data_IF_851283801330
#
_entry.id   IF_851283801330
#
_cell.length_a   1.000
_cell.length_b   1.000
_cell.length_c   1.000
_cell.angle_alpha   90.00
_cell.angle_beta   90.00
_cell.angle_gamma   90.00
#
_symmetry.space_group_name_H-M   'P 1'
#
loop_
_entity.id
_entity.type
_entity.pdbx_description
1 polymer ?
#
# COMPACT_ATOMS: atom_id res chain seq x y z
N UNK A 1 6.07 -24.35 -32.67
CA UNK A 1 6.95 -23.84 -32.59
C UNK A 1 7.43 -22.92 -31.11
N UNK A 2 8.57 -22.65 -30.17
CA UNK A 2 8.43 -22.12 -29.14
C UNK A 2 8.37 -20.78 -29.48
N UNK A 3 7.94 -20.10 -28.38
CA UNK A 3 7.57 -18.49 -28.88
C UNK A 3 8.58 -17.84 -27.73
N UNK A 4 9.01 -16.69 -28.20
CA UNK A 4 9.86 -15.80 -27.40
C UNK A 4 9.81 -14.55 -27.10
N UNK A 5 9.50 -14.13 -26.39
CA UNK A 5 9.60 -12.47 -25.53
C UNK A 5 10.95 -11.72 -24.90
N UNK A 6 11.32 -10.74 -25.79
CA UNK A 6 12.03 -9.67 -25.56
C UNK A 6 12.23 -9.36 -23.93
N UNK A 7 13.31 -9.55 -23.18
CA UNK A 7 13.01 -8.90 -21.52
C UNK A 7 13.38 -7.51 -21.73
N UNK A 8 14.29 -7.12 -22.81
CA UNK A 8 15.23 -6.17 -22.94
C UNK A 8 15.17 -6.19 -24.68
N UNK A 9 15.65 -4.49 -24.73
CA UNK A 9 15.91 -4.43 -26.69
C UNK A 9 16.57 -5.55 -27.01
N UNK A 10 16.38 -5.68 -28.39
CA UNK A 10 16.99 -6.67 -29.08
C UNK A 10 16.59 -6.46 -30.56
N UNK A 11 17.57 -5.84 -31.03
CA UNK A 11 17.88 -4.82 -32.32
C UNK A 11 16.46 -4.05 -32.35
N UNK A 12 15.25 -4.26 -33.01
CA UNK A 12 14.07 -3.73 -33.68
C UNK A 12 13.03 -4.50 -32.56
N UNK A 13 13.55 -5.27 -31.83
CA UNK A 13 12.23 -5.75 -30.86
C UNK A 13 12.55 -5.24 -29.88
N UNK A 14 11.36 -4.68 -29.45
CA UNK A 14 11.08 -3.90 -27.89
C UNK A 14 10.51 -5.03 -26.71
N UNK A 15 10.95 -5.04 -25.16
CA UNK A 15 10.80 -5.85 -24.09
C UNK A 15 8.97 -5.77 -23.96
N UNK A 16 8.72 -6.99 -24.14
CA UNK A 16 7.68 -7.38 -24.11
C UNK A 16 6.97 -8.03 -25.63
N UNK A 17 7.80 -7.44 -27.37
CA UNK A 17 7.59 -7.91 -28.28
C UNK A 17 7.97 -9.53 -28.04
N UNK A 18 6.88 -10.26 -29.09
CA UNK A 18 7.58 -11.62 -29.89
C UNK A 18 8.41 -11.45 -30.92
N UNK A 19 10.11 -12.59 -30.55
CA UNK A 19 10.99 -12.62 -31.13
C UNK A 19 10.74 -13.23 -32.23
N UNK A 20 10.55 -12.81 -33.65
CA UNK A 20 10.23 -14.06 -34.58
C UNK A 20 11.28 -13.88 -35.82
N UNK A 21 11.48 -14.76 -36.94
CA UNK A 21 12.32 -14.56 -38.03
C UNK A 21 14.11 -14.84 -37.57
N UNK A 22 14.40 -14.99 -36.36
CA UNK A 22 15.93 -15.43 -35.62
C UNK A 22 15.96 -16.57 -36.11
N UNK A 23 17.11 -17.00 -36.15
CA UNK A 23 17.85 -18.20 -36.27
C UNK A 23 18.35 -19.34 -34.54
N UNK A 24 18.21 -20.36 -34.60
CA UNK A 24 18.07 -21.70 -33.45
C UNK A 24 19.40 -20.71 -32.87
N UNK A 25 20.56 -20.77 -33.00
CA UNK A 25 21.61 -20.10 -32.45
C UNK A 25 21.63 -18.91 -31.63
N UNK A 26 20.75 -17.97 -32.17
CA UNK A 26 21.11 -16.79 -31.92
C UNK A 26 19.52 -16.41 -30.59
N UNK A 27 18.76 -17.03 -31.20
CA UNK A 27 17.47 -17.40 -29.79
C UNK A 27 18.35 -17.80 -29.13
N UNK A 28 19.28 -19.34 -28.57
CA UNK A 28 19.90 -19.97 -27.92
C UNK A 28 20.92 -18.82 -26.86
N UNK A 29 21.60 -18.58 -27.90
CA UNK A 29 22.60 -16.86 -27.30
C UNK A 29 21.97 -16.17 -26.15
N UNK A 30 20.87 -15.53 -26.95
CA UNK A 30 20.06 -14.38 -26.43
C UNK A 30 19.01 -15.04 -24.92
N UNK A 31 18.73 -16.49 -24.76
CA UNK A 31 18.11 -17.24 -24.06
C UNK A 31 19.47 -17.42 -22.50
N UNK A 32 19.98 -17.58 -23.17
CA UNK A 32 21.80 -17.88 -22.31
C UNK A 32 22.02 -15.89 -21.64
N UNK A 33 21.95 -15.15 -22.53
CA UNK A 33 22.41 -14.05 -22.32
C UNK A 33 21.23 -13.59 -21.45
N UNK A 34 19.92 -13.94 -21.08
CA UNK A 34 18.98 -13.35 -20.70
C UNK A 34 17.73 -12.27 -20.81
N UNK A 35 18.24 -11.80 -22.56
CA UNK A 35 17.64 -11.07 -23.45
C UNK A 35 15.89 -11.22 -23.74
N UNK A 36 15.96 -12.62 -24.02
CA UNK A 36 14.99 -13.16 -24.25
C UNK A 36 14.62 -14.11 -23.09
N UNK A 37 13.06 -14.67 -23.13
CA UNK A 37 12.38 -15.71 -22.71
C UNK A 37 11.43 -16.35 -23.08
N UNK A 38 11.41 -17.74 -22.84
CA UNK A 38 10.26 -18.41 -23.54
C UNK A 38 9.22 -18.55 -23.21
N UNK A 39 8.33 -17.81 -23.97
CA UNK A 39 6.68 -17.30 -23.62
C UNK A 39 6.24 -18.95 -23.14
N UNK A 40 5.55 -18.88 -22.00
CA UNK A 40 5.25 -20.03 -21.09
C UNK A 40 3.63 -18.99 -21.15
N UNK A 41 2.86 -19.70 -21.92
CA UNK A 41 1.32 -19.13 -21.47
C UNK A 41 1.52 -18.86 -19.53
N UNK A 42 0.92 -18.31 -19.15
CA UNK A 42 0.30 -18.37 -18.10
C UNK A 42 -0.36 -19.25 -17.59
N UNK A 43 0.89 -20.18 -16.83
CA UNK A 43 0.21 -21.72 -16.29
C UNK A 43 -0.16 -21.09 -14.59
N UNK A 44 -1.24 -21.48 -14.41
CA UNK A 44 -2.10 -20.56 -13.25
C UNK A 44 -1.40 -21.59 -11.99
N UNK A 45 0.13 -21.64 -12.18
CA UNK A 45 0.60 -22.33 -10.88
C UNK A 45 0.69 -20.68 -9.68
N UNK A 46 0.15 -21.10 -8.75
CA UNK A 46 0.53 -20.08 -8.03
C UNK A 46 2.45 -19.28 -7.92
N UNK A 47 2.55 -18.34 -8.57
CA UNK A 47 4.13 -17.68 -7.73
C UNK A 47 3.59 -17.73 -6.19
N UNK A 48 4.20 -18.93 -5.77
CA UNK A 48 3.80 -19.13 -3.80
C UNK A 48 4.42 -18.14 -3.21
N UNK A 49 5.18 -17.13 -3.56
CA UNK A 49 6.29 -15.98 -3.02
C UNK A 49 4.99 -14.83 -3.03
N UNK A 50 4.69 -14.38 -4.15
CA UNK A 50 3.77 -13.32 -4.47
C UNK A 50 2.53 -12.93 -3.95
N UNK A 51 1.68 -14.76 -3.44
CA UNK A 51 0.57 -14.39 -2.87
C UNK A 51 0.39 -14.57 -1.29
N UNK A 52 1.70 -15.00 -0.67
CA UNK A 52 2.09 -15.04 0.74
C UNK A 52 2.22 -13.06 1.16
N UNK A 53 3.02 -12.69 0.25
CA UNK A 53 3.63 -11.31 0.67
C UNK A 53 2.42 -10.40 0.30
N UNK A 54 1.47 -10.39 -0.47
CA UNK A 54 -0.29 -9.74 -0.96
C UNK A 54 -0.84 -9.72 0.53
N UNK A 55 -0.99 -11.23 0.95
CA UNK A 55 -1.85 -11.69 2.13
C UNK A 55 -1.21 -10.99 3.39
N UNK A 56 0.11 -10.68 3.81
CA UNK A 56 0.80 -10.40 4.70
C UNK A 56 0.39 -8.64 4.27
N UNK A 57 0.58 -8.18 3.69
CA UNK A 57 0.68 -7.07 3.15
C UNK A 57 -0.71 -6.31 3.51
N UNK A 58 -2.07 -7.26 2.89
CA UNK A 58 -3.07 -6.97 3.21
C UNK A 58 -3.89 -7.31 5.20
N UNK A 59 -3.17 -8.35 5.51
CA UNK A 59 -3.16 -8.13 7.20
C UNK A 59 -2.83 -6.87 7.58
N UNK A 60 -1.25 -6.86 7.54
CA UNK A 60 -0.31 -5.44 7.90
C UNK A 60 -1.77 -4.17 8.19
N UNK A 61 -2.20 -3.98 7.04
CA UNK A 61 -2.88 -3.18 6.58
C UNK A 61 -3.95 -2.60 7.23
N UNK A 62 -5.24 -3.81 7.37
CA UNK A 62 -6.04 -4.01 8.78
C UNK A 62 -5.74 -3.47 10.05
N UNK A 63 -4.64 -4.45 10.35
CA UNK A 63 -3.94 -3.77 11.93
C UNK A 63 -3.66 -2.58 12.20
N UNK A 64 -2.62 -2.08 11.00
CA UNK A 64 -2.51 -0.47 11.14
C UNK A 64 -3.74 0.61 11.12
N UNK A 65 -4.92 0.33 9.74
CA UNK A 65 -6.21 0.92 10.21
C UNK A 65 -6.69 0.81 11.69
N UNK A 66 -6.71 -0.16 12.23
CA UNK A 66 -7.65 -0.14 13.34
C UNK A 66 -6.60 0.18 14.57
N UNK A 67 -5.39 0.18 14.70
CA UNK A 67 -4.31 1.15 15.55
C UNK A 67 -4.47 2.28 15.00
N UNK A 68 -4.53 2.88 13.36
CA UNK A 68 -5.19 4.72 13.87
C UNK A 68 -6.27 4.85 14.42
N UNK A 69 -7.50 4.48 13.98
CA UNK A 69 -8.60 4.48 14.83
C UNK A 69 -8.62 4.75 16.25
N UNK A 70 -8.13 3.66 16.46
CA UNK A 70 -8.25 3.42 18.34
C UNK A 70 -6.93 4.62 18.89
N UNK A 71 -6.20 4.78 18.06
CA UNK A 71 -5.31 5.80 18.51
C UNK A 71 -6.26 7.04 18.05
N UNK A 72 -6.78 7.83 17.08
CA UNK A 72 -7.51 8.76 16.86
C UNK A 72 -8.85 9.06 17.98
N UNK A 73 -9.50 7.79 18.49
CA UNK A 73 -10.03 7.73 19.61
C UNK A 73 -10.04 7.96 20.48
N UNK A 74 -8.74 7.91 20.93
CA UNK A 74 -7.89 7.89 22.58
C UNK A 74 -7.43 9.45 22.43
N UNK A 75 -7.09 10.06 21.44
CA UNK A 75 -6.73 11.20 21.39
C UNK A 75 -7.52 12.40 21.30
N UNK A 76 -8.67 12.34 20.49
CA UNK A 76 -9.99 12.81 21.09
C UNK A 76 -10.68 12.62 22.08
N UNK A 77 -10.67 11.66 22.75
CA UNK A 77 -10.82 11.26 24.63
C UNK A 77 -9.94 11.94 25.23
N UNK A 78 -8.65 11.85 24.71
CA UNK A 78 -7.78 13.04 25.72
C UNK A 78 -7.99 14.46 25.16
N UNK A 79 -8.56 14.92 24.21
CA UNK A 79 -8.30 16.47 24.05
C UNK A 79 -9.88 16.95 24.97
N UNK A 80 -10.91 15.93 24.81
CA UNK A 80 -12.00 16.32 25.32
C UNK A 80 -11.76 16.16 27.08
N UNK A 81 -11.31 15.51 27.71
CA UNK A 81 -10.94 15.22 28.94
C UNK A 81 -10.17 16.72 29.45
N UNK A 82 -9.09 17.27 28.61
CA UNK A 82 -8.27 18.44 28.82
C UNK A 82 -9.12 19.38 28.76
N UNK A 83 -10.14 19.62 27.73
CA UNK A 83 -11.39 21.02 27.31
C UNK A 83 -12.40 20.56 28.69
N UNK A 84 -12.36 19.43 29.43
CA UNK A 84 -13.55 19.16 30.71
C UNK A 84 -12.64 19.87 31.84
N UNK A 85 -11.40 19.65 32.00
CA UNK A 85 -10.79 20.25 33.32
C UNK A 85 -10.41 21.72 32.87
N UNK A 86 -10.85 22.88 32.22
CA UNK A 86 -10.73 23.82 32.38
C UNK A 86 -11.58 24.54 33.07
N UNK A 87 -12.50 23.64 33.20
CA UNK A 87 -13.59 24.67 33.29
C UNK A 87 -14.88 24.44 34.99
N UNK A 88 -13.61 23.73 35.86
CA UNK A 88 -13.84 22.82 36.77
C UNK A 88 -13.18 23.88 38.17
N UNK A 89 -12.53 24.66 37.77
CA UNK A 89 -12.50 25.93 39.23
C UNK A 89 -12.59 26.96 38.67
N UNK A 90 -13.60 27.53 38.72
CA UNK A 90 -14.35 28.98 39.37
C UNK A 90 -14.80 28.34 40.48
N UNK A 91 -15.14 28.14 41.44
CA UNK A 91 -15.15 28.02 42.88
C UNK A 91 -16.06 29.00 43.36
N UNK A 92 -17.47 29.09 43.66
CA UNK A 92 -18.31 29.95 44.56
C UNK A 92 -17.34 31.19 45.01
N UNK A 93 -17.56 32.83 44.75
CA UNK A 93 -17.99 33.23 45.83
C UNK A 93 -19.16 35.03 45.50
N UNK A 94 -19.73 34.77 46.18
CA UNK A 94 -20.95 35.41 46.32
C UNK A 94 -21.08 36.58 46.13
N UNK A 95 -22.36 37.00 45.86
CA UNK A 95 -22.87 38.22 46.10
C UNK A 95 -24.62 38.48 45.64
N UNK A 96 -25.42 38.46 46.22
CA UNK A 96 -26.47 38.40 46.04
C UNK A 96 -27.51 40.16 46.48
N UNK A 97 -28.17 40.55 45.27
CA UNK A 97 -28.75 41.53 45.10
C UNK A 97 -28.59 43.31 45.12
N UNK A 98 -28.93 43.95 43.98
CA UNK A 98 -30.09 44.33 44.11
C UNK A 98 -30.75 45.40 42.61
N UNK A 99 -31.80 44.87 42.17
CA UNK A 99 -32.21 45.85 41.61
C UNK A 99 -32.75 46.90 41.36
N UNK A 100 -32.36 48.51 40.92
CA UNK A 100 -33.27 49.71 41.45
C UNK A 100 -33.00 49.94 40.05
N UNK A 101 -34.22 50.94 39.78
CA UNK A 101 -34.47 51.84 38.18
C UNK A 101 -34.23 53.20 39.02
N UNK A 102 -34.09 53.78 38.06
CA UNK A 102 -34.28 55.34 37.89
C UNK A 102 -33.90 55.88 36.60
#
# INVERSE_FOLDING_TARGET
MPKYIAKQSVGHFLPGEEIKGLDAERIQALLTSGAIEEYKPPEKSPSSESTSDLKQLLGEGADLNAKITKLETDLAAATAKFTKAGKATADENADKGTPEAK
#
